data_IF_114340893807
#
_entry.id   IF_114340893807
#
_cell.length_a   1.000
_cell.length_b   1.000
_cell.length_c   1.000
_cell.angle_alpha   90.00
_cell.angle_beta   90.00
_cell.angle_gamma   90.00
#
_symmetry.space_group_name_H-M   'P 1'
#
loop_
_entity.id
_entity.type
_entity.pdbx_description
1 polymer ?
#
# COMPACT_ATOMS: atom_id res chain seq x y z
N UNK A 1 -2.36 13.10 -9.74
CA UNK A 1 -1.36 11.71 -9.42
C UNK A 1 -2.16 10.38 -9.30
N UNK A 2 -1.00 9.78 -10.30
CA UNK A 2 -1.67 8.00 -9.81
C UNK A 2 -0.69 7.69 -8.90
N UNK A 3 -1.35 6.73 -8.03
CA UNK A 3 -0.35 5.45 -7.10
C UNK A 3 -0.25 3.99 -7.63
N UNK A 4 0.77 3.63 -7.70
CA UNK A 4 0.53 2.62 -8.89
C UNK A 4 1.48 1.67 -7.60
N UNK A 5 1.24 0.08 -8.34
CA UNK A 5 1.71 -1.10 -7.15
C UNK A 5 2.06 -1.38 -8.48
N UNK A 6 3.51 -1.98 -8.97
CA UNK A 6 4.20 -2.85 -9.73
C UNK A 6 4.22 -4.46 -8.93
N UNK A 7 3.73 -5.72 -9.74
CA UNK A 7 3.98 -6.77 -8.90
C UNK A 7 4.66 -7.27 -7.01
N UNK A 8 3.38 -5.92 -6.47
CA UNK A 8 3.60 -5.74 -4.86
C UNK A 8 3.35 -6.48 -4.47
N UNK A 9 4.22 -7.47 -3.60
CA UNK A 9 3.85 -8.33 -2.78
C UNK A 9 4.06 -8.21 -0.83
N UNK A 10 4.05 -8.86 -0.06
CA UNK A 10 4.08 -8.95 1.37
C UNK A 10 3.79 -10.19 1.94
N UNK A 11 4.88 -10.37 2.70
CA UNK A 11 4.79 -11.54 3.40
C UNK A 11 5.31 -11.74 4.45
N UNK A 12 4.87 -11.90 5.68
CA UNK A 12 4.67 -11.60 7.05
C UNK A 12 5.54 -13.19 7.94
N UNK A 13 6.32 -13.54 8.03
CA UNK A 13 6.72 -15.12 8.79
C UNK A 13 6.26 -16.18 8.21
N UNK A 14 6.14 -16.05 6.85
CA UNK A 14 6.26 -16.89 5.96
C UNK A 14 4.64 -17.35 5.30
N UNK A 15 4.22 -16.63 6.03
CA UNK A 15 2.46 -16.21 5.58
C UNK A 15 2.33 -14.55 4.74
N UNK A 16 1.40 -15.32 3.51
CA UNK A 16 1.20 -14.16 2.57
C UNK A 16 0.13 -13.28 3.24
N UNK A 17 0.57 -11.79 3.11
CA UNK A 17 -0.57 -10.97 3.87
C UNK A 17 -1.19 -9.81 2.87
N UNK A 18 -0.23 -9.86 1.82
CA UNK A 18 -0.18 -9.65 0.07
C UNK A 18 -0.09 -10.59 -0.98
N UNK A 19 -0.33 -10.57 -1.88
CA UNK A 19 -0.16 -11.59 -2.94
C UNK A 19 0.52 -10.71 -4.35
N UNK A 20 1.03 -11.25 -4.80
CA UNK A 20 1.75 -10.37 -6.27
C UNK A 20 0.83 -9.29 -6.82
N UNK A 21 0.31 -8.20 -6.54
CA UNK A 21 -0.77 -7.10 -7.19
C UNK A 21 -0.31 -6.07 -7.60
N UNK A 22 -0.62 -5.96 -9.51
CA UNK A 22 -0.72 -4.91 -9.68
C UNK A 22 -2.08 -4.00 -9.49
N UNK A 23 -1.97 -2.30 -8.89
CA UNK A 23 -3.11 -1.44 -8.64
C UNK A 23 -2.62 -0.43 -9.23
N UNK A 24 -3.66 0.27 -10.19
CA UNK A 24 -3.52 1.90 -10.05
C UNK A 24 -4.69 2.48 -9.45
N UNK A 25 -4.11 4.18 -8.84
CA UNK A 25 -5.23 4.47 -8.10
C UNK A 25 -5.24 5.99 -8.42
N UNK A 26 -6.43 6.64 -9.58
CA UNK A 26 -6.10 7.59 -10.15
C UNK A 26 -6.70 8.79 -8.91
N UNK A 27 -5.89 9.95 -9.39
CA UNK A 27 -6.56 11.12 -8.83
C UNK A 27 -7.78 11.71 -8.97
N UNK A 28 -8.27 12.22 -8.19
CA UNK A 28 -10.09 12.43 -8.27
C UNK A 28 -10.95 11.46 -7.87
N UNK A 29 -10.73 10.52 -7.58
CA UNK A 29 -11.33 8.82 -7.65
C UNK A 29 -11.32 9.07 -5.88
N UNK A 30 -12.47 8.67 -5.91
CA UNK A 30 -12.96 7.80 -4.24
C UNK A 30 -12.87 6.40 -4.33
N UNK A 31 -11.59 5.82 -3.76
CA UNK A 31 -11.31 4.50 -3.74
C UNK A 31 -11.59 4.02 -2.73
N UNK A 32 -12.55 2.40 -2.94
CA UNK A 32 -12.57 2.00 -1.79
C UNK A 32 -12.34 0.24 -1.76
N UNK A 33 -12.14 0.12 -0.46
CA UNK A 33 -10.88 -1.21 -0.35
C UNK A 33 -11.93 -1.81 0.64
N UNK A 34 -12.22 -2.83 0.29
CA UNK A 34 -13.55 -3.56 0.31
C UNK A 34 -12.63 -5.46 0.48
N UNK A 35 -12.74 -6.08 1.37
CA UNK A 35 -12.63 -7.38 1.65
C UNK A 35 -12.69 -7.61 3.17
N UNK A 36 -12.98 -9.13 3.67
CA UNK A 36 -13.34 -9.79 4.81
C UNK A 36 -11.96 -9.28 6.21
N UNK A 37 -11.72 -9.50 7.39
CA UNK A 37 -10.99 -9.61 8.27
C UNK A 37 -9.94 -10.21 7.89
N UNK A 38 -8.73 -9.59 8.13
CA UNK A 38 -7.24 -10.42 7.24
C UNK A 38 -7.41 -10.62 5.94
N UNK A 39 -8.16 -10.17 5.08
CA UNK A 39 -7.63 -9.85 4.04
C UNK A 39 -6.86 -9.37 3.34
N UNK A 40 -6.16 -8.80 4.11
CA UNK A 40 -4.75 -7.63 3.51
C UNK A 40 -5.03 -6.63 3.70
N UNK A 41 -5.84 -5.73 3.54
CA UNK A 41 -6.72 -4.49 3.34
C UNK A 41 -5.77 -3.25 4.20
N UNK A 42 -5.59 -3.61 5.83
CA UNK A 42 -4.28 -3.02 6.63
C UNK A 42 -2.85 -2.86 6.21
N UNK A 43 -2.55 -4.33 5.79
CA UNK A 43 -1.28 -4.37 5.43
C UNK A 43 -1.21 -3.28 3.75
N UNK A 44 -1.74 -3.29 3.09
CA UNK A 44 -1.86 -2.65 1.84
C UNK A 44 -2.12 -1.50 2.11
N UNK A 45 -2.72 -0.68 3.25
CA UNK A 45 -2.29 0.70 2.90
C UNK A 45 -1.30 1.22 4.26
N UNK A 46 -0.89 0.02 4.44
CA UNK A 46 0.47 0.91 5.12
C UNK A 46 1.57 0.13 4.24
N UNK A 47 1.69 -0.12 3.26
CA UNK A 47 2.71 -0.18 2.19
C UNK A 47 2.18 0.97 1.07
N UNK A 48 1.02 1.35 1.30
CA UNK A 48 1.01 2.66 0.32
C UNK A 48 1.10 3.56 1.17
N UNK A 49 1.18 3.94 2.73
CA UNK A 49 1.88 5.14 3.11
C UNK A 49 3.25 4.64 3.17
N UNK A 50 4.46 4.24 2.97
CA UNK A 50 5.59 3.52 3.08
C UNK A 50 6.01 3.77 5.00
N UNK A 51 4.75 2.76 5.58
CA UNK A 51 5.05 2.54 6.84
C UNK A 51 5.47 0.69 6.96
N UNK A 52 5.44 -0.06 6.09
CA UNK A 52 6.00 -1.20 5.84
C UNK A 52 6.90 -0.76 4.67
N UNK A 53 7.40 -1.89 4.26
CA UNK A 53 8.29 -2.23 3.07
C UNK A 53 7.62 -3.53 2.36
N UNK A 54 7.44 -3.37 1.29
CA UNK A 54 7.30 -4.71 0.34
C UNK A 54 8.04 -6.28 1.00
N UNK A 55 7.69 -6.55 0.11
CA UNK A 55 8.84 -8.23 0.50
C UNK A 55 9.57 -8.55 -1.52
N UNK A 56 8.65 -7.74 -2.25
CA UNK A 56 8.82 -7.83 -3.36
C UNK A 56 8.49 -6.95 -5.00
N UNK A 57 8.62 -6.29 -5.75
CA UNK A 57 7.98 -5.14 -6.55
C UNK A 57 8.09 -4.11 -6.09
N UNK A 58 7.50 -3.11 -6.23
CA UNK A 58 7.36 -1.61 -5.67
C UNK A 58 6.38 -0.93 -6.03
N UNK A 59 6.24 0.26 -5.49
CA UNK A 59 5.50 1.43 -5.00
C UNK A 59 5.71 2.47 -6.13
N UNK A 60 5.06 2.87 -6.82
CA UNK A 60 5.03 4.32 -7.79
C UNK A 60 4.03 5.31 -7.47
N UNK A 61 4.74 6.71 -7.59
CA UNK A 61 3.50 7.88 -6.81
C UNK A 61 4.29 9.10 -8.03
N UNK A 62 3.33 8.95 -9.19
CA UNK A 62 3.15 9.94 -9.93
C UNK A 62 4.42 9.76 -11.22
N UNK A 63 5.00 8.40 -11.05
CA UNK A 63 5.90 7.95 -11.95
C UNK A 63 7.33 7.73 -11.56
N UNK A 64 7.31 8.17 -9.91
CA UNK A 64 8.70 8.30 -9.46
C UNK A 64 8.24 6.86 -8.59
N UNK A 65 9.59 6.16 -8.37
CA UNK A 65 9.46 4.51 -7.98
C UNK A 65 9.16 5.11 -6.10
N UNK A 66 8.81 5.01 -5.24
CA UNK A 66 9.04 5.63 -3.91
C UNK A 66 9.03 4.24 -2.98
N UNK A 67 9.31 3.65 -3.38
CA UNK A 67 9.63 1.78 -2.52
C UNK A 67 10.34 2.17 -1.40
N UNK A 68 10.34 1.91 0.03
CA UNK A 68 11.43 2.24 1.30
C UNK A 68 11.72 3.85 1.40
N UNK A 69 10.80 4.40 0.68
CA UNK A 69 10.61 6.35 1.04
C UNK A 69 9.44 6.01 2.52
N UNK A 70 10.06 6.81 3.50
CA UNK A 70 9.50 6.83 4.50
C UNK A 70 8.28 7.53 4.64
N UNK A 71 7.02 7.76 5.37
CA UNK A 71 5.99 8.47 5.11
C UNK A 71 5.74 9.73 5.58
N UNK A 72 7.06 9.67 5.93
CA UNK A 72 7.07 11.62 6.58
C UNK A 72 7.77 11.96 5.17
N UNK A 73 8.33 11.82 4.19
CA UNK A 73 8.44 11.93 2.80
C UNK A 73 7.42 11.73 1.64
N UNK A 74 6.62 11.23 1.87
CA UNK A 74 5.56 10.53 1.05
C UNK A 74 4.39 12.07 1.32
N UNK A 75 4.34 12.60 0.62
CA UNK A 75 3.40 13.87 0.58
C UNK A 75 1.73 12.88 0.77
N UNK A 76 1.22 12.26 2.02
CA UNK A 76 0.12 11.51 2.04
C UNK A 76 -0.08 11.83 3.57
N UNK A 77 -1.18 11.75 3.65
CA UNK A 77 -1.95 11.48 5.51
C UNK A 77 -3.18 10.43 5.31
N UNK A 78 -2.78 9.62 6.58
CA UNK A 78 -3.31 8.47 6.83
C UNK A 78 -4.04 8.62 8.24
N UNK A 79 -5.24 8.40 8.11
CA UNK A 79 -5.69 8.20 9.39
C UNK A 79 -5.99 6.76 9.63
N UNK A 80 -5.70 6.48 10.96
CA UNK A 80 -5.87 5.50 11.99
C UNK A 80 -7.34 4.97 12.04
N UNK A 81 -7.95 3.67 12.13
CA UNK A 81 -9.15 3.20 13.11
C UNK A 81 -8.50 2.95 14.32
N UNK A 82 -8.60 3.75 15.25
CA UNK A 82 -8.62 3.09 16.97
C UNK A 82 -9.53 2.48 16.89
N UNK A 83 -9.45 0.96 17.41
CA UNK A 83 -10.15 0.07 18.29
C UNK A 83 -9.99 0.60 19.46
N UNK A 84 -10.63 1.23 20.46
CA UNK A 84 -11.55 1.12 21.36
C UNK A 84 -11.88 0.09 22.13
#
# INVERSE_FOLDING_TARGET
MSLEFHELSKQVYGEVHIAHTDLSLNPGVFNVLLGPTLSGKTSLMRLMAGLDQPSAGSVWFKGQDVTGIPVQRRNLAMVYQQFI
#
